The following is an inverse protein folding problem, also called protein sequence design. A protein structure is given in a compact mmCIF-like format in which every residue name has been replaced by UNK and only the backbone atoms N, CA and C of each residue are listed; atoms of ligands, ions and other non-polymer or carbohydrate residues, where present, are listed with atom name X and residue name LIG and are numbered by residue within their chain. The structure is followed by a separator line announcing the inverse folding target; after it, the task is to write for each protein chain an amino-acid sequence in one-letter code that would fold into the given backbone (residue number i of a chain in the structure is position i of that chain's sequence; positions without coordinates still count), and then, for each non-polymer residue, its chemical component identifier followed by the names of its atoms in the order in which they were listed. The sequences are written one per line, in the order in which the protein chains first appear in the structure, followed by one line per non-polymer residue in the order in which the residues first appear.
data_IF_273660838902
#
_entry.id   IF_273660838902
#
_cell.length_a   1.000
_cell.length_b   1.000
_cell.length_c   1.000
_cell.angle_alpha   90.00
_cell.angle_beta   90.00
_cell.angle_gamma   90.00
#
_symmetry.space_group_name_H-M   'P 1'
#
loop_
_entity.id
_entity.type
_entity.pdbx_description
1 polymer ?
#
# COMPACT_ATOMS: atom_id res chain seq x y z
N UNK A 1 22.73 2.32 26.67
CA UNK A 1 22.87 1.04 27.28
C UNK A 1 22.55 1.76 28.48
N UNK A 2 22.82 2.94 28.87
CA UNK A 2 22.84 3.09 30.44
C UNK A 2 21.43 3.74 30.98
N UNK A 3 20.58 4.02 29.75
CA UNK A 3 19.28 4.92 30.70
C UNK A 3 17.66 3.71 31.12
N UNK A 4 18.11 2.50 30.87
CA UNK A 4 17.39 1.26 31.06
C UNK A 4 17.71 0.81 32.31
N UNK A 5 18.14 0.65 33.27
CA UNK A 5 18.64 -0.25 34.02
C UNK A 5 18.79 0.75 35.20
N UNK A 6 18.31 0.83 36.47
CA UNK A 6 18.54 1.72 37.47
C UNK A 6 18.57 0.70 38.48
N UNK A 7 20.00 0.75 39.32
CA UNK A 7 20.04 -0.09 40.30
C UNK A 7 20.04 0.01 41.57
N UNK A 8 19.36 -0.83 42.55
CA UNK A 8 19.03 -1.14 43.63
C UNK A 8 19.71 -2.06 44.12
N UNK A 9 20.62 -1.95 45.65
CA UNK A 9 20.89 -3.51 45.91
C UNK A 9 20.07 -3.97 47.39
N UNK A 10 19.88 -5.47 48.14
CA UNK A 10 19.40 -5.38 48.64
C UNK A 10 20.18 -6.66 48.97
N UNK A 11 20.26 -7.10 50.45
CA UNK A 11 21.16 -7.78 51.43
C UNK A 11 19.70 -9.24 51.70
N UNK A 12 20.30 -10.41 51.09
CA UNK A 12 19.60 -11.59 51.30
C UNK A 12 20.23 -12.36 52.09
N UNK A 13 20.00 -13.47 52.60
CA UNK A 13 20.58 -14.52 53.32
C UNK A 13 20.55 -15.98 52.76
N UNK A 14 22.01 -16.24 53.07
CA UNK A 14 21.90 -17.27 52.26
C UNK A 14 22.59 -18.26 53.17
N UNK A 15 22.26 -19.63 53.11
CA UNK A 15 22.12 -20.56 54.76
C UNK A 15 23.65 -20.47 55.21
N UNK A 16 23.97 -20.44 56.29
CA UNK A 16 24.93 -20.89 57.24
C UNK A 16 25.16 -19.08 57.61
N UNK A 17 24.37 -18.30 57.94
CA UNK A 17 24.25 -17.26 58.56
C UNK A 17 25.18 -15.92 57.43
N UNK A 18 25.41 -15.89 56.67
CA UNK A 18 25.89 -15.08 55.73
C UNK A 18 24.47 -14.32 55.24
N UNK A 19 25.29 -12.69 54.64
CA UNK A 19 24.01 -12.29 54.31
C UNK A 19 25.07 -11.40 52.87
N UNK A 20 24.53 -11.94 51.60
CA UNK A 20 25.26 -11.57 50.33
C UNK A 20 24.20 -10.15 49.76
N UNK A 21 24.64 -8.90 49.24
CA UNK A 21 24.55 -8.41 48.23
C UNK A 21 23.65 -8.71 47.13
N UNK A 22 22.97 -8.50 46.69
CA UNK A 22 22.22 -8.69 45.28
C UNK A 22 22.19 -7.38 44.69
N UNK A 23 22.43 -7.18 43.81
CA UNK A 23 22.30 -5.78 42.96
C UNK A 23 20.74 -6.62 41.86
N UNK A 24 19.66 -5.80 42.85
CA UNK A 24 18.27 -5.56 41.57
C UNK A 24 18.25 -4.61 41.06
N UNK A 25 17.79 -4.91 39.86
CA UNK A 25 17.85 -3.87 38.88
C UNK A 25 16.59 -3.93 37.82
N UNK A 26 16.22 -2.25 38.37
CA UNK A 26 14.66 -2.45 37.63
C UNK A 26 14.80 -1.70 36.36
N UNK A 27 13.81 -2.79 35.72
CA UNK A 27 13.63 -2.35 34.05
C UNK A 27 12.94 -1.77 33.79
N UNK A 28 13.02 -0.88 32.62
CA UNK A 28 11.56 -0.23 31.97
C UNK A 28 11.29 -1.34 31.50
N UNK A 29 10.04 -1.18 30.90
CA UNK A 29 8.67 -2.09 30.20
C UNK A 29 9.62 -2.37 28.58
N UNK A 30 10.60 -1.42 28.23
CA UNK A 30 10.74 -1.91 27.23
C UNK A 30 12.60 -2.86 26.98
N UNK A 31 13.13 -2.74 28.39
CA UNK A 31 14.14 -2.91 28.43
C UNK A 31 13.46 -4.66 28.92
N UNK A 32 12.79 -4.70 29.98
CA UNK A 32 12.07 -6.04 29.84
C UNK A 32 11.69 -7.04 28.77
N UNK A 33 11.58 -6.24 27.42
CA UNK A 33 11.01 -7.35 26.67
C UNK A 33 12.23 -7.14 25.47
N UNK A 34 12.91 -6.31 25.51
CA UNK A 34 14.48 -6.85 25.31
C UNK A 34 15.07 -8.01 25.62
N UNK A 35 15.36 -8.07 27.48
CA UNK A 35 15.33 -9.29 27.81
C UNK A 35 14.56 -10.57 27.49
N UNK A 36 13.53 -10.34 27.51
CA UNK A 36 12.18 -11.48 27.22
C UNK A 36 12.89 -11.75 25.91
N UNK A 37 12.87 -11.23 24.69
CA UNK A 37 13.36 -11.65 23.58
C UNK A 37 14.72 -12.34 23.22
N UNK A 38 15.65 -12.24 24.09
CA UNK A 38 17.54 -12.21 24.15
C UNK A 38 17.89 -13.36 25.06
N UNK A 39 16.73 -13.52 25.50
CA UNK A 39 16.91 -14.84 26.98
C UNK A 39 17.47 -16.00 26.24
N UNK A 40 17.69 -16.85 27.35
CA UNK A 40 17.34 -18.14 26.85
C UNK A 40 15.93 -18.79 26.70
N UNK A 41 16.08 -19.77 25.76
CA UNK A 41 14.28 -20.32 25.48
C UNK A 41 14.28 -21.30 26.28
N UNK A 42 15.12 -22.02 26.85
CA UNK A 42 15.02 -23.22 27.59
C UNK A 42 14.24 -22.76 28.72
N UNK A 43 13.99 -21.56 29.26
CA UNK A 43 13.43 -21.20 30.34
C UNK A 43 11.68 -20.87 30.02
N UNK A 44 10.93 -21.48 30.58
CA UNK A 44 9.62 -21.40 29.73
C UNK A 44 9.27 -20.07 30.12
N UNK A 45 9.22 -19.21 31.04
CA UNK A 45 8.99 -17.41 31.14
C UNK A 45 9.50 -16.82 29.78
N UNK A 46 10.72 -17.29 29.22
CA UNK A 46 11.36 -16.79 28.06
C UNK A 46 10.60 -16.94 26.52
N UNK A 47 10.38 -18.52 26.67
CA UNK A 47 10.02 -19.18 26.02
C UNK A 47 8.65 -18.47 25.10
N UNK A 48 7.44 -18.67 26.16
CA UNK A 48 6.23 -17.70 26.53
C UNK A 48 6.46 -16.25 25.83
N UNK A 49 7.44 -15.43 26.43
CA UNK A 49 7.50 -14.26 25.86
C UNK A 49 7.58 -14.09 24.50
N UNK A 50 9.01 -14.68 24.24
CA UNK A 50 9.52 -15.00 22.69
C UNK A 50 8.26 -15.08 21.71
N UNK A 51 6.94 -16.25 21.97
CA UNK A 51 6.39 -16.92 21.37
C UNK A 51 5.09 -15.82 21.24
N UNK A 52 4.85 -15.14 22.57
CA UNK A 52 3.80 -13.95 22.67
C UNK A 52 4.04 -12.76 21.25
N UNK A 53 5.73 -12.52 21.72
CA UNK A 53 6.06 -11.46 20.17
C UNK A 53 5.94 -11.82 18.78
N UNK A 54 6.11 -13.31 18.98
CA UNK A 54 6.44 -13.60 17.35
C UNK A 54 4.51 -13.55 16.93
N UNK A 55 4.01 -13.88 17.66
CA UNK A 55 2.40 -13.90 17.52
C UNK A 55 1.94 -12.40 17.49
N UNK A 56 2.33 -11.75 17.95
CA UNK A 56 1.92 -10.33 18.05
C UNK A 56 2.19 -9.57 16.68
N UNK A 57 3.65 -9.69 16.58
CA UNK A 57 4.40 -9.09 15.61
C UNK A 57 3.55 -10.27 13.80
N UNK A 58 3.47 -10.76 13.95
CA UNK A 58 2.67 -11.66 12.90
C UNK A 58 1.10 -11.24 12.32
N UNK A 59 0.29 -10.81 14.14
CA UNK A 59 -0.73 -9.90 13.78
C UNK A 59 -0.60 -8.64 13.34
N UNK A 60 0.36 -7.84 14.01
CA UNK A 60 0.34 -6.28 13.74
C UNK A 60 0.91 -6.67 11.72
N UNK A 61 1.46 -7.49 11.24
CA UNK A 61 1.79 -7.31 9.68
C UNK A 61 0.96 -7.60 9.26
N UNK A 62 -0.08 -9.01 8.92
CA UNK A 62 -1.26 -9.18 8.70
C UNK A 62 -2.33 -8.13 8.70
N UNK A 63 -2.60 -7.24 9.61
CA UNK A 63 -3.38 -6.08 9.48
C UNK A 63 -2.78 -5.03 8.99
N UNK A 64 -1.35 -4.54 9.06
CA UNK A 64 -0.76 -3.36 8.17
C UNK A 64 -1.15 -3.51 6.55
N UNK A 65 -0.91 -5.13 6.06
CA UNK A 65 -0.84 -5.60 4.79
C UNK A 65 -2.43 -5.45 4.38
N UNK A 66 -3.48 -6.25 5.05
CA UNK A 66 -4.82 -5.80 5.22
C UNK A 66 -5.55 -4.20 4.76
N UNK A 67 -4.53 -2.84 5.62
CA UNK A 67 -4.86 -1.76 5.32
C UNK A 67 -3.94 -1.47 3.64
N UNK A 68 -3.00 -1.99 3.59
CA UNK A 68 -2.41 -1.52 2.54
C UNK A 68 -3.73 -2.36 0.96
N UNK A 69 -4.12 -3.66 0.89
CA UNK A 69 -5.03 -4.21 0.35
C UNK A 69 -6.64 -3.72 0.51
N UNK A 70 -7.00 -2.77 1.51
CA UNK A 70 -8.16 -2.33 1.56
C UNK A 70 -7.93 -0.80 0.48
N UNK A 71 -6.49 0.08 0.97
CA UNK A 71 -6.58 1.07 0.40
C UNK A 71 -6.37 0.94 -1.24
N UNK A 72 -5.64 0.01 -1.49
CA UNK A 72 -5.70 -0.13 -3.24
C UNK A 72 -7.14 -0.40 -3.71
N UNK A 73 -7.53 -1.41 -3.51
CA UNK A 73 -9.23 -1.55 -3.64
C UNK A 73 -10.04 -0.51 -3.54
N UNK A 74 -9.67 0.41 -2.85
CA UNK A 74 -10.71 1.54 -2.80
C UNK A 74 -10.09 2.77 -3.82
N UNK A 75 -9.10 3.06 -3.69
CA UNK A 75 -8.30 3.53 -4.66
C UNK A 75 -8.66 3.13 -6.39
N UNK A 76 -8.34 1.86 -6.62
CA UNK A 76 -9.18 1.36 -7.67
C UNK A 76 -11.15 0.90 -8.03
N UNK A 77 -11.43 1.65 -7.28
CA UNK A 77 -13.31 1.53 -7.20
C UNK A 77 -13.14 3.13 -7.41
N UNK A 78 -12.63 4.22 -6.42
CA UNK A 78 -12.55 5.54 -7.41
C UNK A 78 -12.09 5.77 -8.38
N UNK A 79 -11.12 4.73 -8.92
CA UNK A 79 -10.41 5.15 -10.52
C UNK A 79 -11.96 5.02 -11.32
N UNK A 80 -12.58 3.74 -11.53
CA UNK A 80 -13.34 3.23 -12.25
C UNK A 80 -14.79 4.33 -12.31
N UNK A 81 -15.13 4.70 -10.86
CA UNK A 81 -16.00 5.69 -11.11
C UNK A 81 -15.68 7.06 -11.94
N UNK A 82 -14.52 8.02 -11.35
CA UNK A 82 -13.88 8.66 -12.45
C UNK A 82 -13.82 8.19 -13.67
N UNK A 83 -13.41 7.31 -14.42
CA UNK A 83 -13.19 7.05 -15.75
C UNK A 83 -14.57 6.95 -16.15
N UNK A 84 -15.60 6.60 -15.62
CA UNK A 84 -17.18 6.21 -15.77
C UNK A 84 -17.60 7.83 -16.36
N UNK A 85 -17.43 8.74 -15.24
CA UNK A 85 -17.63 9.96 -15.10
C UNK A 85 -16.92 10.68 -16.70
N UNK A 86 -15.77 10.83 -16.85
CA UNK A 86 -14.83 11.18 -17.77
C UNK A 86 -15.10 10.76 -19.37
N UNK A 87 -15.80 9.13 -19.02
CA UNK A 87 -16.14 8.74 -20.13
C UNK A 87 -17.70 9.45 -20.95
N UNK A 88 -18.61 9.81 -19.75
CA UNK A 88 -19.58 10.17 -19.80
C UNK A 88 -19.68 11.86 -20.74
N UNK A 89 -18.85 12.50 -20.26
CA UNK A 89 -18.20 14.04 -20.63
C UNK A 89 -17.77 13.86 -22.00
N UNK A 90 -16.87 12.85 -22.17
CA UNK A 90 -16.24 12.73 -23.65
C UNK A 90 -17.04 12.21 -24.86
N UNK A 91 -18.29 11.40 -24.26
CA UNK A 91 -19.19 11.08 -25.16
C UNK A 91 -19.32 12.21 -25.75
N UNK A 92 -20.26 12.92 -24.49
CA UNK A 92 -21.11 14.72 -25.16
C UNK A 92 -20.23 15.16 -25.89
N UNK A 93 -18.90 15.36 -25.90
CA UNK A 93 -17.96 16.19 -26.68
C UNK A 93 -18.01 15.16 -27.85
N UNK A 94 -18.50 14.25 -28.38
CA UNK A 94 -18.38 13.12 -29.56
C UNK A 94 -17.24 12.45 -29.38
N UNK A 95 -16.68 11.95 -28.61
CA UNK A 95 -15.89 10.53 -28.45
C UNK A 95 -16.41 9.16 -27.91
N UNK A 96 -16.07 8.50 -28.88
CA UNK A 96 -17.09 7.17 -28.67
C UNK A 96 -16.25 6.38 -27.83
N UNK A 97 -17.09 5.07 -27.49
CA UNK A 97 -16.27 4.05 -26.65
C UNK A 97 -14.67 3.32 -27.26
N UNK A 98 -14.87 3.34 -28.32
CA UNK A 98 -12.94 3.07 -29.13
C UNK A 98 -11.89 4.48 -28.81
N UNK A 99 -12.40 5.56 -29.41
CA UNK A 99 -11.94 6.78 -29.17
C UNK A 99 -11.38 6.95 -27.65
N UNK A 100 -12.35 6.71 -26.29
CA UNK A 100 -12.17 6.65 -25.17
C UNK A 100 -10.83 5.78 -24.43
N UNK A 101 -11.51 4.79 -25.47
CA UNK A 101 -9.86 3.48 -25.14
C UNK A 101 -8.46 3.77 -25.43
N UNK A 102 -8.84 4.77 -26.89
CA UNK A 102 -7.27 5.20 -27.48
C UNK A 102 -6.90 6.06 -26.02
N UNK A 103 -7.73 7.27 -26.17
CA UNK A 103 -7.46 8.76 -25.49
C UNK A 103 -6.74 7.72 -23.49
N UNK A 104 -7.15 6.76 -22.92
CA UNK A 104 -6.80 6.23 -21.96
C UNK A 104 -5.39 5.42 -22.53
N UNK A 105 -5.24 4.69 -23.41
CA UNK A 105 -4.22 4.27 -23.84
C UNK A 105 -2.91 5.25 -23.75
N UNK A 106 -3.33 6.58 -24.64
CA UNK A 106 -2.77 7.35 -24.40
C UNK A 106 -1.97 8.13 -22.98
N UNK A 107 -3.44 8.23 -22.32
CA UNK A 107 -2.51 8.67 -20.56
C UNK A 107 -1.89 7.49 -19.85
N UNK A 108 -2.03 6.41 -20.39
CA UNK A 108 -0.64 5.05 -19.74
C UNK A 108 -0.04 5.64 -20.10
N UNK A 109 0.67 5.85 -21.83
CA UNK A 109 1.78 6.11 -22.26
C UNK A 109 2.59 7.24 -21.90
N UNK A 110 1.55 8.46 -21.22
CA UNK A 110 1.97 9.74 -20.66
C UNK A 110 2.52 9.45 -19.44
N UNK A 111 2.10 9.00 -18.57
CA UNK A 111 2.12 8.41 -17.00
C UNK A 111 2.96 7.45 -17.25
N UNK A 112 3.57 6.41 -17.99
CA UNK A 112 4.58 5.29 -17.79
C UNK A 112 5.96 5.15 -18.79
N UNK A 113 5.68 6.26 -19.95
CA UNK A 113 6.14 6.24 -21.08
C UNK A 113 6.00 4.64 -22.19
N UNK A 114 5.16 3.86 -21.72
CA UNK A 114 5.25 2.19 -22.09
C UNK A 114 3.64 2.08 -22.15
N UNK A 115 3.11 1.84 -23.54
CA UNK A 115 1.86 1.60 -24.23
C UNK A 115 0.97 0.71 -22.98
N UNK A 116 -0.38 0.59 -22.76
CA UNK A 116 -0.73 -0.47 -22.25
C UNK A 116 -0.33 -1.87 -22.29
N UNK A 117 0.30 -2.57 -23.60
CA UNK A 117 0.08 -3.73 -23.81
C UNK A 117 1.93 -3.59 -23.51
N UNK A 118 2.45 -3.37 -23.70
CA UNK A 118 3.68 -3.19 -22.93
C UNK A 118 3.71 -3.28 -21.46
N UNK A 119 3.12 -2.58 -20.98
CA UNK A 119 3.10 -2.23 -19.28
C UNK A 119 2.15 -3.32 -19.12
N UNK A 120 0.99 -4.47 -19.14
CA UNK A 120 0.65 -5.15 -19.43
C UNK A 120 1.41 -6.49 -18.97
N UNK A 121 2.44 -6.47 -19.90
CA UNK A 121 3.77 -7.50 -20.24
C UNK A 121 4.44 -7.46 -19.40
N UNK A 122 5.14 -5.94 -18.80
CA UNK A 122 5.91 -5.83 -17.79
C UNK A 122 5.29 -6.33 -16.30
N UNK A 123 4.40 -6.25 -16.42
CA UNK A 123 3.43 -6.55 -14.70
C UNK A 123 2.76 -8.02 -15.23
N UNK A 124 2.99 -8.83 -15.89
CA UNK A 124 2.73 -9.97 -15.56
C UNK A 124 0.69 -9.76 -16.10
N UNK A 125 0.38 -8.79 -16.53
CA UNK A 125 -1.16 -9.02 -16.52
C UNK A 125 -1.85 -9.68 -17.96
N UNK A 126 -2.55 -10.64 -17.58
CA UNK A 126 -3.55 -10.92 -18.52
C UNK A 126 -4.29 -9.83 -19.42
N UNK A 127 -3.85 -10.46 -21.09
CA UNK A 127 -4.32 -9.00 -22.18
C UNK A 127 -6.33 -9.09 -21.60
N UNK A 128 -6.97 -9.92 -21.34
CA UNK A 128 -8.52 -9.62 -21.02
C UNK A 128 -8.25 -9.22 -19.77
N UNK A 129 -7.57 -8.67 -18.91
CA UNK A 129 -7.75 -7.71 -17.96
C UNK A 129 -7.61 -6.18 -17.94
N UNK A 130 -8.06 -5.72 -16.81
CA UNK A 130 -7.91 -4.12 -16.72
C UNK A 130 -5.98 -3.89 -16.29
N UNK A 131 -5.72 -3.50 -17.13
CA UNK A 131 -4.59 -2.72 -16.27
C UNK A 131 -4.12 -2.65 -14.58
N UNK A 132 -5.33 -1.86 -14.61
CA UNK A 132 -5.58 -0.85 -13.34
C UNK A 132 -5.74 -2.01 -12.33
N UNK A 133 -6.21 -3.28 -12.50
CA UNK A 133 -6.16 -4.16 -11.11
C UNK A 133 -4.74 -4.83 -11.44
N UNK A 134 -4.13 -4.34 -11.53
CA UNK A 134 -2.33 -5.09 -11.40
C UNK A 134 -1.22 -3.78 -11.03
N UNK A 135 -2.12 -2.54 -11.08
CA UNK A 135 -1.04 -1.32 -10.53
C UNK A 135 -0.49 -1.26 -9.05
N UNK A 136 0.21 -0.29 -8.91
CA UNK A 136 0.46 -0.36 -7.37
C UNK A 136 -0.46 0.46 -7.31
N UNK A 137 -0.61 1.05 -5.24
CA UNK A 137 -2.06 1.74 -5.23
C UNK A 137 -1.44 3.71 -5.81
N UNK A 138 -0.34 3.99 -5.82
CA UNK A 138 0.19 5.07 -6.15
C UNK A 138 -0.07 5.22 -7.95
N UNK A 139 -0.07 4.75 -8.60
CA UNK A 139 0.13 4.50 -9.82
C UNK A 139 -1.75 4.36 -10.42
N UNK A 140 -1.99 3.92 -9.43
CA UNK A 140 -3.86 3.90 -9.49
C UNK A 140 -4.17 5.25 -8.87
N UNK A 141 -3.83 5.70 -8.33
CA UNK A 141 -3.97 7.48 -7.65
C UNK A 141 -3.77 8.15 -8.43
N UNK A 142 -2.58 8.37 -9.48
CA UNK A 142 -1.66 9.22 -10.47
C UNK A 142 -2.61 9.23 -11.42
N UNK A 143 -2.88 7.80 -12.14
CA UNK A 143 -4.18 7.74 -13.06
C UNK A 143 -5.68 8.16 -12.74
N UNK A 144 -6.20 7.97 -11.75
CA UNK A 144 -7.34 8.94 -11.29
C UNK A 144 -7.29 10.30 -10.92
N UNK A 145 -6.37 10.82 -10.84
CA UNK A 145 -5.79 12.26 -10.54
C UNK A 145 -6.03 12.93 -12.12
N UNK A 146 -4.94 12.10 -13.11
CA UNK A 146 -4.53 12.47 -14.25
C UNK A 146 -6.48 12.38 -14.92
N UNK A 147 -7.13 11.18 -14.69
CA UNK A 147 -8.64 10.95 -15.81
C UNK A 147 -9.65 12.41 -14.74
N UNK A 148 -9.20 12.84 -13.63
CA UNK A 148 -9.97 14.17 -13.26
C UNK A 148 -9.71 15.39 -13.51
N UNK A 149 -8.17 15.25 -13.61
CA UNK A 149 -7.50 16.87 -14.57
C UNK A 149 -8.16 16.58 -15.94
N UNK A 150 -8.15 15.82 -16.60
CA UNK A 150 -8.70 15.70 -18.50
C UNK A 150 -10.25 16.08 -18.18
N UNK A 151 -11.25 15.25 -17.37
CA UNK A 151 -12.29 15.35 -17.27
C UNK A 151 -13.07 17.22 -16.89
N UNK A 152 -12.09 17.67 -15.81
CA UNK A 152 -12.71 18.82 -15.70
C UNK A 152 -11.64 20.12 -16.55
N UNK A 153 -10.60 19.65 -17.58
CA UNK A 153 -9.82 20.65 -18.52
C UNK A 153 -10.79 20.31 -19.79
N UNK A 154 -11.51 19.11 -20.32
CA UNK A 154 -12.05 19.26 -21.08
C UNK A 154 -13.57 19.63 -21.12
N UNK A 155 -14.07 20.09 -19.82
CA UNK A 155 -15.54 21.25 -19.64
C UNK A 155 -14.95 22.35 -19.65
N UNK A 156 -13.85 22.84 -19.19
CA UNK A 156 -13.43 24.18 -18.80
C UNK A 156 -12.85 24.71 -20.30
N UNK A 157 -12.17 24.00 -21.15
CA UNK A 157 -11.48 24.60 -22.31
C UNK A 157 -13.10 24.48 -23.43
N UNK A 158 -13.97 23.81 -22.92
CA UNK A 158 -14.59 23.57 -23.64
C UNK A 158 -14.19 22.44 -25.48
N UNK A 159 -13.68 21.51 -25.31
CA UNK A 159 -13.05 20.79 -26.19
C UNK A 159 -14.17 20.04 -26.20
N UNK A 160 -13.78 19.41 -28.08
CA UNK A 160 -14.65 18.37 -28.92
C UNK A 160 -14.04 17.45 -29.61
N UNK A 161 -14.39 16.56 -29.85
CA UNK A 161 -13.72 15.40 -31.08
C UNK A 161 -12.56 14.96 -30.05
N UNK A 162 -11.82 13.54 -30.91
CA UNK A 162 -11.08 13.01 -30.16
C UNK A 162 -9.74 13.35 -29.89
N UNK A 163 -9.22 14.32 -30.96
CA UNK A 163 -8.05 14.72 -31.31
C UNK A 163 -7.62 15.93 -30.35
N UNK A 164 -8.41 16.56 -29.64
CA UNK A 164 -8.22 18.11 -28.61
C UNK A 164 -8.46 17.46 -27.53
N UNK A 165 -9.13 15.83 -27.38
CA UNK A 165 -9.03 15.87 -26.29
C UNK A 165 -7.91 14.86 -25.64
N UNK A 166 -7.35 14.06 -26.83
CA UNK A 166 -6.62 13.48 -26.02
C UNK A 166 -4.96 14.03 -25.99
N UNK A 167 -4.86 15.13 -26.73
CA UNK A 167 -3.87 16.14 -26.75
C UNK A 167 -3.75 16.54 -25.22
N UNK A 168 -4.96 16.75 -24.71
CA UNK A 168 -5.13 17.64 -23.43
C UNK A 168 -4.83 16.44 -22.41
N UNK A 169 -5.16 15.09 -22.41
CA UNK A 169 -5.06 14.14 -21.69
C UNK A 169 -3.51 13.86 -22.10
N UNK A 170 -2.65 13.90 -23.00
CA UNK A 170 -1.79 13.54 -22.79
C UNK A 170 -0.61 14.82 -21.91
N UNK A 171 -1.13 16.13 -22.16
CA UNK A 171 -0.38 17.17 -21.28
C UNK A 171 -0.61 16.92 -19.93
N UNK A 172 -1.14 16.02 -19.30
CA UNK A 172 -1.20 15.17 -18.00
C UNK A 172 0.30 14.08 -17.56
N UNK A 173 0.96 14.59 -18.47
CA UNK A 173 2.16 14.05 -18.13
C UNK A 173 3.22 15.35 -16.91
N UNK A 174 2.20 16.03 -16.49
CA UNK A 174 2.42 16.87 -15.03
C UNK A 174 2.32 16.14 -14.34
N UNK A 175 1.32 15.06 -13.89
CA UNK A 175 1.01 14.47 -12.87
C UNK A 175 2.71 13.49 -12.72
N UNK A 176 3.04 12.99 -14.13
CA UNK A 176 4.21 11.85 -13.77
C UNK A 176 5.83 12.75 -13.78
N UNK A 177 5.69 14.18 -13.96
CA UNK A 177 7.00 15.31 -13.44
C UNK A 177 6.38 15.22 -12.28
N UNK A 178 5.57 15.22 -11.58
CA UNK A 178 5.51 15.16 -10.33
C UNK A 178 6.04 14.18 -9.42
N UNK A 179 5.91 12.66 -9.99
CA UNK A 179 6.37 11.90 -9.38
C UNK A 179 7.89 11.67 -9.68
N UNK A 180 8.34 11.87 -10.77
CA UNK A 180 10.01 11.94 -10.83
C UNK A 180 10.26 13.08 -10.26
N UNK A 181 9.73 14.35 -9.47
CA UNK A 181 10.47 15.22 -8.61
C UNK A 181 10.19 14.63 -7.42
N UNK A 182 10.20 13.76 -6.71
CA UNK A 182 10.03 13.08 -5.45
C UNK A 182 10.78 11.37 -5.98
N UNK A 183 11.48 11.09 -6.93
CA UNK A 183 12.08 10.18 -6.98
C UNK A 183 10.80 8.73 -7.62
N UNK A 184 10.01 8.93 -7.64
CA UNK A 184 8.74 7.81 -7.95
C UNK A 184 8.85 7.59 -9.46
N UNK A 185 9.39 6.41 -9.73
CA UNK A 185 9.40 6.17 -11.57
C UNK A 185 8.50 5.52 -12.03
N UNK A 186 7.08 5.28 -12.68
CA UNK A 186 6.11 4.65 -12.63
C UNK A 186 6.13 3.66 -13.88
N UNK A 187 7.25 3.63 -14.58
CA UNK A 187 7.58 2.36 -15.23
C UNK A 187 8.20 1.53 -14.21
N UNK A 188 9.07 2.03 -13.06
CA UNK A 188 9.72 1.00 -12.29
C UNK A 188 9.40 0.12 -11.20
N UNK A 189 8.01 0.75 -11.08
CA UNK A 189 6.93 0.37 -9.94
C UNK A 189 6.86 -1.14 -10.33
N UNK A 190 7.08 -1.96 -9.23
CA UNK A 190 6.48 -3.65 -9.20
C UNK A 190 4.58 -3.51 -9.20
N UNK A 191 4.10 -4.81 -9.69
CA UNK A 191 3.22 -5.07 -10.03
C UNK A 191 2.46 -5.38 -8.78
N UNK A 192 1.61 -4.91 -8.87
CA UNK A 192 0.63 -5.23 -7.13
C UNK A 192 0.37 -6.80 -7.48
N UNK A 193 -0.32 -7.67 -6.88
CA UNK A 193 -0.90 -8.83 -6.81
C UNK A 193 -2.68 -8.28 -7.09
N UNK A 194 -2.70 -9.43 -8.27
CA UNK A 194 -4.37 -9.07 -8.66
C UNK A 194 -5.55 -9.00 -7.97
N UNK A 195 -5.74 -7.98 -8.77
CA UNK A 195 -6.60 -6.83 -6.88
C UNK A 195 -8.01 -7.92 -6.44
N UNK A 196 -8.49 -8.72 -8.16
CA UNK A 196 -9.65 -9.77 -7.59
C UNK A 196 -9.26 -10.84 -6.70
N UNK A 197 -8.00 -11.32 -6.69
CA UNK A 197 -7.85 -12.05 -5.44
C UNK A 197 -7.63 -11.51 -4.46
N UNK A 198 -7.08 -10.17 -4.36
CA UNK A 198 -6.82 -9.00 -3.19
C UNK A 198 -8.54 -9.21 -2.29
N UNK A 199 -9.73 -8.34 -3.07
CA UNK A 199 -10.93 -8.53 -3.02
C UNK A 199 -11.63 -9.85 -2.40
N UNK A 200 -11.02 -10.81 -2.96
CA UNK A 200 -11.52 -12.19 -2.30
C UNK A 200 -11.07 -12.17 -0.87
N UNK A 201 -9.83 -12.17 -0.50
CA UNK A 201 -8.90 -12.62 0.96
C UNK A 201 -9.77 -11.39 1.71
N UNK A 202 -9.78 -9.89 1.43
CA UNK A 202 -10.22 -9.22 2.28
C UNK A 202 -11.96 -9.60 2.68
N UNK A 203 -12.66 -10.03 1.70
CA UNK A 203 -14.03 -10.47 1.89
C UNK A 203 -14.24 -11.81 2.61
N UNK A 204 -13.16 -13.13 2.52
CA UNK A 204 -13.37 -13.86 3.15
C UNK A 204 -12.55 -13.98 4.53
N UNK A 205 -12.20 -12.80 4.77
CA UNK A 205 -11.14 -12.25 6.21
C UNK A 205 -12.57 -11.69 7.11
N UNK A 206 -12.98 -11.08 5.96
CA UNK A 206 -14.38 -9.85 7.02
C UNK A 206 -15.36 -10.93 7.61
N UNK A 207 -16.06 -12.10 6.62
CA UNK A 207 -16.59 -13.43 7.03
C UNK A 207 -15.86 -13.96 8.36
N UNK A 208 -14.88 -14.17 8.67
CA UNK A 208 -13.80 -15.16 9.52
C UNK A 208 -13.95 -13.67 10.83
N UNK A 209 -14.05 -12.60 10.95
CA UNK A 209 -14.38 -11.71 11.80
C UNK A 209 -15.87 -11.87 12.02
N UNK A 210 -17.10 -11.39 11.46
CA UNK A 210 -18.43 -11.70 11.45
C UNK A 210 -18.89 -13.17 12.03
N UNK A 211 -18.15 -13.91 11.62
CA UNK A 211 -18.83 -15.32 12.47
C UNK A 211 -18.47 -15.92 13.81
N UNK A 212 -17.86 -14.51 14.40
CA UNK A 212 -18.13 -14.86 16.28
C UNK A 212 -18.70 -13.72 16.61
#
# INVERSE_FOLDING_TARGET
MAYHFADVSKMVSVGSGVKREIDDIYLTRYACYLTAQNGDARKPAIAFAQNYFAVQTRRAELVEQRLLDYERVQARTELAETEKLLSGVLYERGVDSKGFAIIRSKGDKALSCLDTALLKRKLGAPDSRLLADFLPTISIKAKDFAAEMASINVQQKDLYGQSSIEKEHIENKAVRNMMLSRGIYPEQLSAGEDLKKVERRLKSEEKKITKK
#
